data_IF_182977760529
#
_entry.id   IF_182977760529
#
_cell.length_a   1.000
_cell.length_b   1.000
_cell.length_c   1.000
_cell.angle_alpha   90.00
_cell.angle_beta   90.00
_cell.angle_gamma   90.00
#
_symmetry.space_group_name_H-M   'P 1'
#
loop_
_entity.id
_entity.type
_entity.pdbx_description
1 polymer ?
#
# COMPACT_ATOMS: atom_id res chain seq x y z
N UNK A 1 -1.42 -0.38 3.68
CA UNK A 1 -2.46 -1.28 3.73
C UNK A 1 -2.15 -2.37 5.02
N UNK A 2 -0.99 -1.77 5.79
CA UNK A 2 -0.81 -2.61 7.26
C UNK A 2 -2.00 -2.81 7.57
N UNK A 3 -2.77 -3.46 8.57
CA UNK A 3 -3.53 -4.09 9.73
C UNK A 3 -3.62 -2.99 10.72
N UNK A 4 -2.77 -2.44 11.47
CA UNK A 4 -2.51 -1.32 12.01
C UNK A 4 -2.69 0.22 11.22
N UNK A 5 -2.44 0.21 10.43
CA UNK A 5 -2.28 1.56 9.67
C UNK A 5 -3.53 2.20 8.32
N UNK A 6 -3.92 1.08 7.84
CA UNK A 6 -4.89 1.11 6.63
C UNK A 6 -6.09 1.19 7.22
N UNK A 7 -6.62 1.79 8.59
CA UNK A 7 -7.54 1.42 9.28
C UNK A 7 -8.61 3.31 8.65
N UNK A 8 -10.04 2.57 9.08
CA UNK A 8 -10.74 3.52 8.85
C UNK A 8 -10.47 5.20 9.48
N UNK A 9 -10.27 4.83 10.74
CA UNK A 9 -10.14 5.80 11.75
C UNK A 9 -8.80 6.79 11.01
N UNK A 10 -7.51 6.53 10.90
CA UNK A 10 -6.60 6.69 10.39
C UNK A 10 -6.99 7.35 8.92
N UNK A 11 -7.45 6.96 8.16
CA UNK A 11 -8.05 7.73 7.14
C UNK A 11 -8.68 8.75 7.29
N UNK A 12 -10.02 9.08 8.36
CA UNK A 12 -10.87 9.92 8.92
C UNK A 12 -9.58 11.11 9.02
N UNK A 13 -8.44 11.00 9.83
CA UNK A 13 -7.55 11.91 10.00
C UNK A 13 -6.41 12.50 8.90
N UNK A 14 -6.24 11.65 7.97
CA UNK A 14 -5.19 11.70 6.96
C UNK A 14 -5.86 12.32 6.12
N UNK A 15 -6.73 12.25 5.53
CA UNK A 15 -8.03 12.96 4.51
C UNK A 15 -8.13 14.73 5.07
N UNK A 16 -7.90 14.98 6.34
CA UNK A 16 -7.69 16.36 6.72
C UNK A 16 -6.47 16.86 5.83
N UNK A 17 -5.81 16.11 5.96
CA UNK A 17 -4.38 16.90 4.98
C UNK A 17 -4.06 16.52 4.01
N UNK A 18 -5.14 16.27 3.25
CA UNK A 18 -4.74 15.74 1.69
C UNK A 18 -4.05 14.54 1.44
N UNK A 19 -4.13 13.82 2.58
CA UNK A 19 -3.46 12.81 2.70
C UNK A 19 -4.21 11.83 2.17
N UNK A 20 -3.92 10.39 0.83
CA UNK A 20 -4.90 9.29 1.01
C UNK A 20 -4.21 7.81 1.94
N UNK A 21 -5.46 6.84 1.98
CA UNK A 21 -5.46 5.95 2.88
C UNK A 21 -5.61 4.90 1.83
N UNK A 22 -4.95 3.80 1.83
CA UNK A 22 -5.48 2.51 1.38
C UNK A 22 -5.78 1.66 2.28
N UNK A 23 -6.88 1.06 2.02
CA UNK A 23 -7.44 0.63 3.61
C UNK A 23 -7.51 -1.03 3.47
N UNK A 24 -7.24 -1.34 4.53
CA UNK A 24 -7.14 -2.94 4.32
C UNK A 24 -7.32 -3.86 3.52
N UNK A 25 -7.23 -5.42 2.89
CA UNK A 25 -8.53 -6.05 2.11
C UNK A 25 -9.47 -6.76 2.84
N UNK A 26 -8.63 -6.95 4.36
CA UNK A 26 -9.57 -7.49 5.43
C UNK A 26 -10.71 -6.76 5.44
N UNK A 27 -11.14 -5.69 5.07
CA UNK A 27 -12.41 -5.24 5.37
C UNK A 27 -13.78 -5.75 5.10
N UNK A 28 -14.53 -5.76 5.37
CA UNK A 28 -16.02 -6.15 5.19
C UNK A 28 -16.70 -4.57 3.97
N UNK A 29 -17.61 -5.13 3.23
CA UNK A 29 -18.78 -4.15 3.02
C UNK A 29 -19.39 -3.22 4.02
N UNK A 30 -20.04 -3.95 4.91
CA UNK A 30 -20.49 -3.23 6.29
C UNK A 30 -19.68 -2.11 7.30
N UNK A 31 -18.55 -2.44 7.12
CA UNK A 31 -17.51 -1.75 7.71
C UNK A 31 -17.49 -0.33 6.76
N UNK A 32 -17.26 -0.34 5.77
CA UNK A 32 -17.42 0.90 4.79
C UNK A 32 -18.31 0.96 4.66
N UNK A 33 -20.19 1.10 4.34
CA UNK A 33 -21.08 1.82 4.71
C UNK A 33 -21.25 2.37 6.72
N UNK A 34 -20.47 2.05 6.98
CA UNK A 34 -20.46 2.57 8.78
C UNK A 34 -19.62 4.01 8.87
N UNK A 35 -17.87 3.13 7.83
CA UNK A 35 -17.14 4.54 7.90
C UNK A 35 -17.71 5.98 7.06
N UNK A 36 -18.32 5.45 6.27
CA UNK A 36 -19.00 6.62 5.33
C UNK A 36 -20.44 7.43 6.02
N UNK A 37 -20.77 6.14 6.76
CA UNK A 37 -21.60 7.43 7.20
C UNK A 37 -20.89 8.29 8.68
N UNK A 38 -19.87 8.00 8.87
CA UNK A 38 -19.35 8.67 9.68
C UNK A 38 -18.90 9.60 9.19
N UNK A 39 -18.71 10.39 7.95
CA UNK A 39 -17.48 11.18 7.32
C UNK A 39 -16.45 10.92 6.52
N UNK A 40 -16.50 9.45 6.45
CA UNK A 40 -15.03 9.19 5.33
C UNK A 40 -14.79 9.60 4.33
N UNK A 41 -14.51 10.36 3.19
CA UNK A 41 -14.33 10.58 1.99
C UNK A 41 -14.04 9.45 1.24
N UNK A 42 -15.08 9.48 0.27
CA UNK A 42 -14.49 8.41 -0.50
C UNK A 42 -13.21 8.80 -1.83
N UNK A 43 -12.63 10.07 -2.08
CA UNK A 43 -11.88 10.60 -2.43
C UNK A 43 -10.51 10.82 -1.94
N UNK A 44 -10.29 10.73 -0.79
CA UNK A 44 -8.74 9.83 0.09
C UNK A 44 -8.92 8.97 0.40
N UNK A 45 -9.71 7.96 -0.15
CA UNK A 45 -9.08 6.23 0.17
C UNK A 45 -9.11 5.85 -1.41
N UNK A 46 -8.30 4.47 -1.11
CA UNK A 46 -8.13 3.20 -2.35
C UNK A 46 -8.64 2.29 -1.23
N UNK A 47 -9.91 1.12 -2.06
CA UNK A 47 -9.78 0.03 -1.72
C UNK A 47 -8.55 -0.96 -2.57
N UNK A 48 -8.55 -1.91 -1.45
CA UNK A 48 -7.44 -2.77 -1.58
C UNK A 48 -7.69 -4.07 -1.76
N UNK A 49 -7.22 -4.92 -2.45
CA UNK A 49 -7.07 -6.35 -3.06
C UNK A 49 -5.95 -7.13 -3.86
N UNK A 50 -5.83 -8.08 -2.88
CA UNK A 50 -4.51 -9.60 -3.30
C UNK A 50 -5.19 -9.71 -4.63
N UNK A 51 -5.18 -10.65 -4.97
CA UNK A 51 -4.56 -11.80 -6.03
C UNK A 51 -5.15 -13.34 -5.66
N UNK A 52 -5.83 -13.68 -4.54
CA UNK A 52 -6.20 -14.71 -4.44
C UNK A 52 -7.49 -15.65 -5.25
N UNK A 53 -8.17 -14.69 -5.72
CA UNK A 53 -9.12 -14.82 -7.26
C UNK A 53 -8.06 -16.13 -8.13
N UNK A 54 -6.97 -15.50 -8.09
CA UNK A 54 -5.92 -16.59 -9.18
C UNK A 54 -6.12 -17.69 -8.45
N UNK A 55 -6.10 -18.18 -7.34
CA UNK A 55 -5.97 -19.50 -6.81
C UNK A 55 -7.02 -20.07 -6.02
N UNK A 56 -8.03 -19.19 -6.06
CA UNK A 56 -9.36 -19.41 -5.20
C UNK A 56 -10.52 -18.58 -6.08
N UNK A 57 -11.17 -18.61 -6.74
CA UNK A 57 -12.58 -18.11 -7.19
C UNK A 57 -13.31 -17.61 -6.23
N UNK A 58 -13.21 -18.48 -4.50
CA UNK A 58 -14.21 -17.80 -3.69
C UNK A 58 -13.19 -16.42 -2.38
N UNK A 59 -11.74 -16.34 -3.29
CA UNK A 59 -11.82 -15.36 -2.22
C UNK A 59 -12.17 -14.07 -2.18
N UNK A 60 -12.63 -13.84 -0.84
CA UNK A 60 -13.13 -12.85 0.15
C UNK A 60 -12.82 -11.73 -0.28
N UNK A 61 -11.87 -11.22 -0.89
CA UNK A 61 -10.66 -9.73 -0.58
C UNK A 61 -11.05 -9.20 -1.75
N UNK A 62 -11.12 -10.17 -3.25
CA UNK A 62 -11.91 -9.43 -4.44
C UNK A 62 -13.14 -9.15 -4.17
N UNK A 63 -14.14 -10.32 -3.68
CA UNK A 63 -15.51 -10.46 -4.03
C UNK A 63 -15.35 -9.22 -3.01
N UNK A 64 -15.15 -8.72 -2.24
CA UNK A 64 -15.40 -7.51 -1.00
C UNK A 64 -14.97 -5.96 -1.93
N UNK A 65 -13.90 -5.94 -2.51
CA UNK A 65 -13.43 -4.93 -3.57
C UNK A 65 -14.68 -4.40 -4.14
N UNK A 66 -15.10 -5.86 -4.93
CA UNK A 66 -16.37 -5.30 -6.05
C UNK A 66 -17.52 -4.57 -5.49
N UNK A 67 -17.82 -5.58 -4.01
CA UNK A 67 -19.10 -4.75 -3.47
C UNK A 67 -19.05 -3.49 -2.93
N UNK A 68 -17.48 -3.52 -2.47
CA UNK A 68 -17.44 -2.14 -2.32
C UNK A 68 -17.28 -0.72 -3.02
N UNK A 69 -17.08 -1.61 -4.56
CA UNK A 69 -16.99 -0.66 -5.68
C UNK A 69 -18.60 -0.35 -6.36
N UNK A 70 -19.43 -1.47 -6.07
CA UNK A 70 -20.53 -1.04 -6.73
C UNK A 70 -21.45 -0.26 -5.34
N UNK A 71 -21.13 -0.72 -4.25
CA UNK A 71 -21.73 0.64 -3.28
C UNK A 71 -21.52 1.97 -3.36
N UNK A 72 -20.30 1.93 -3.69
CA UNK A 72 -19.48 2.94 -3.50
C UNK A 72 -18.51 3.65 -4.71
N UNK A 73 -19.49 3.81 -6.15
CA UNK A 73 -18.65 4.16 -7.01
C UNK A 73 -17.85 5.30 -7.59
N UNK A 74 -17.89 6.39 -6.64
CA UNK A 74 -16.95 7.49 -6.47
C UNK A 74 -15.76 7.19 -5.48
N UNK A 75 -15.12 5.57 -5.11
CA UNK A 75 -14.08 6.04 -4.90
C UNK A 75 -13.57 5.39 -6.32
N UNK A 76 -12.19 6.03 -6.53
CA UNK A 76 -11.16 6.61 -7.58
C UNK A 76 -10.11 5.82 -7.79
N UNK A 77 -9.89 4.55 -6.48
CA UNK A 77 -8.19 4.08 -6.70
C UNK A 77 -8.97 3.02 -6.50
N UNK A 78 -8.20 1.81 -7.11
CA UNK A 78 -8.19 0.34 -6.33
C UNK A 78 -6.70 0.16 -6.47
N UNK A 79 -6.08 -0.46 -5.16
CA UNK A 79 -4.86 -0.85 -4.82
C UNK A 79 -4.82 -2.50 -5.09
N UNK A 80 -4.38 -3.19 -5.73
CA UNK A 80 -3.87 -4.79 -5.86
C UNK A 80 -2.23 -4.75 -5.21
N UNK A 81 -2.35 -5.02 -4.08
CA UNK A 81 -0.90 -5.56 -3.40
C UNK A 81 -1.10 -6.63 -3.16
N UNK A 82 0.61 -7.31 -3.25
CA UNK A 82 1.13 -8.59 -3.17
C UNK A 82 2.52 -8.09 -2.87
N UNK A 83 2.68 -9.42 -2.11
CA UNK A 83 4.60 -8.96 -1.16
C UNK A 83 5.13 -8.90 -2.41
N UNK A 84 5.18 -9.61 -3.47
CA UNK A 84 6.14 -9.84 -4.63
C UNK A 84 5.08 -10.03 -5.92
N UNK A 85 5.08 -9.62 -6.76
CA UNK A 85 4.37 -8.57 -7.90
C UNK A 85 4.63 -9.85 -9.27
N UNK A 86 6.28 -10.91 -8.99
CA UNK A 86 7.04 -10.86 -10.39
C UNK A 86 6.54 -12.74 -9.94
N UNK A 87 4.88 -13.11 -10.54
CA UNK A 87 4.50 -13.78 -10.65
C UNK A 87 3.46 -13.87 -12.61
N UNK A 88 3.42 -14.64 -12.88
CA UNK A 88 2.84 -15.87 -14.61
C UNK A 88 1.64 -14.39 -14.54
N UNK A 89 0.81 -14.77 -13.69
CA UNK A 89 -0.73 -14.69 -13.79
C UNK A 89 -1.10 -13.06 -13.56
N UNK A 90 -0.23 -12.06 -12.06
CA UNK A 90 -0.33 -11.06 -12.16
C UNK A 90 -0.45 -10.10 -12.75
N UNK A 91 0.31 -10.25 -13.79
CA UNK A 91 0.16 -9.41 -15.19
C UNK A 91 -1.20 -9.07 -15.88
N UNK A 92 -1.28 -10.49 -16.11
CA UNK A 92 -2.92 -11.26 -16.69
C UNK A 92 -3.89 -10.15 -15.75
N UNK A 93 -3.86 -10.81 -14.39
CA UNK A 93 -4.74 -9.73 -13.27
C UNK A 93 -4.89 -8.50 -13.36
N UNK A 94 -3.68 -7.82 -14.04
CA UNK A 94 -3.82 -6.62 -13.87
C UNK A 94 -4.64 -6.05 -15.01
N UNK A 95 -4.25 -6.89 -15.69
CA UNK A 95 -5.37 -6.68 -17.11
C UNK A 95 -7.16 -6.89 -16.97
N UNK A 96 -7.24 -7.86 -16.40
CA UNK A 96 -8.63 -7.95 -15.64
C UNK A 96 -9.04 -6.87 -14.87
N UNK A 97 -8.51 -6.20 -14.36
CA UNK A 97 -9.25 -4.88 -12.98
C UNK A 97 -9.13 -3.77 -14.41
N UNK A 98 -7.98 -3.80 -14.65
CA UNK A 98 -8.42 -2.41 -16.11
C UNK A 98 -9.99 -2.81 -16.80
N UNK A 99 -9.58 -3.65 -17.17
CA UNK A 99 -11.10 -4.22 -18.00
C UNK A 99 -12.38 -4.10 -17.36
N UNK A 100 -12.21 -4.51 -16.17
CA UNK A 100 -13.52 -4.47 -15.55
C UNK A 100 -13.87 -2.92 -15.15
N UNK A 101 -12.55 -2.18 -14.58
CA UNK A 101 -12.43 -1.27 -14.02
C UNK A 101 -11.67 -0.08 -14.96
N UNK A 102 -11.99 0.18 -16.36
CA UNK A 102 -11.43 1.27 -17.12
C UNK A 102 -11.17 2.93 -16.63
N UNK A 103 -12.16 3.28 -15.66
CA UNK A 103 -11.99 4.57 -15.17
C UNK A 103 -11.07 4.84 -13.74
N UNK A 104 -10.99 3.99 -13.71
CA UNK A 104 -10.28 3.91 -11.69
C UNK A 104 -8.80 3.75 -12.18
N UNK A 105 -7.86 4.87 -11.07
CA UNK A 105 -6.65 4.67 -11.20
C UNK A 105 -6.33 3.20 -10.19
N UNK A 106 -5.37 2.59 -10.83
CA UNK A 106 -5.18 1.36 -10.83
C UNK A 106 -3.42 1.16 -10.21
N UNK A 107 -3.45 1.24 -9.08
CA UNK A 107 -1.99 0.91 -7.81
C UNK A 107 -1.54 -0.81 -8.05
N UNK A 108 -0.55 -1.13 -8.53
CA UNK A 108 0.00 -2.35 -8.55
C UNK A 108 1.27 -2.66 -7.98
N UNK A 109 1.45 -4.06 -7.51
CA UNK A 109 2.90 -3.85 -6.88
C UNK A 109 2.88 -5.13 -5.78
N UNK A 110 4.02 -5.64 -4.86
CA UNK A 110 5.34 -4.28 -5.33
C UNK A 110 6.41 -5.30 -6.55
N UNK A 111 6.58 -4.53 -7.09
CA UNK A 111 8.20 -4.78 -7.64
C UNK A 111 9.20 -4.05 -6.86
N UNK A 112 10.49 -4.30 -7.60
CA UNK A 112 11.91 -3.90 -7.55
C UNK A 112 12.60 -3.50 -8.76
N UNK A 113 12.07 -3.62 -10.12
CA UNK A 113 12.79 -3.69 -11.38
C UNK A 113 12.18 -3.13 -12.45
N UNK A 114 13.19 -1.91 -13.15
CA UNK A 114 12.40 -1.50 -14.45
C UNK A 114 11.44 -1.79 -15.35
N UNK A 115 12.39 -3.64 -15.64
CA UNK A 115 10.92 -4.28 -16.74
C UNK A 115 9.51 -4.21 -15.91
N UNK A 116 9.71 -5.03 -14.81
CA UNK A 116 8.39 -4.84 -14.59
C UNK A 116 7.13 -3.93 -13.98
N UNK A 117 8.03 -2.31 -13.71
CA UNK A 117 7.41 -1.27 -13.98
C UNK A 117 6.67 -1.09 -15.58
N UNK A 118 7.63 -1.14 -16.20
CA UNK A 118 6.77 -0.87 -17.96
C UNK A 118 5.84 -2.16 -18.16
N UNK A 119 6.69 -3.30 -17.57
CA UNK A 119 5.31 -4.28 -17.98
C UNK A 119 4.36 -4.00 -17.44
N UNK A 120 4.10 -3.61 -15.74
CA UNK A 120 2.71 -3.82 -15.35
C UNK A 120 1.67 -2.23 -15.50
N UNK A 121 2.73 -1.27 -16.10
CA UNK A 121 2.01 -0.20 -16.52
C UNK A 121 1.22 -0.41 -18.06
N UNK A 122 2.11 -0.90 -19.18
CA UNK A 122 1.53 -1.03 -20.38
C UNK A 122 0.28 -1.89 -20.51
N UNK A 123 0.31 -3.27 -19.42
CA UNK A 123 -0.66 -3.84 -18.76
C UNK A 123 -1.61 -3.21 -17.73
N UNK A 124 -1.45 -1.87 -17.83
CA UNK A 124 -3.00 -1.34 -17.29
C UNK A 124 -2.72 -0.52 -16.12
N UNK A 125 -1.46 -0.78 -15.19
CA UNK A 125 -1.26 -0.34 -13.96
C UNK A 125 -1.06 1.54 -14.10
N UNK A 126 -1.93 2.26 -13.40
CA UNK A 126 -1.44 4.16 -13.81
C UNK A 126 -0.55 4.21 -12.78
N UNK A 127 0.04 3.18 -11.26
CA UNK A 127 1.11 3.70 -10.36
C UNK A 127 1.33 2.15 -9.96
N UNK A 128 2.68 1.99 -10.45
CA UNK A 128 3.34 1.12 -9.65
C UNK A 128 4.47 1.51 -8.34
N UNK A 129 3.76 0.27 -7.55
CA UNK A 129 4.42 0.21 -5.82
C UNK A 129 5.39 -0.60 -5.91
N UNK A 130 6.64 0.19 -5.54
CA UNK A 130 8.42 -0.05 -5.69
C UNK A 130 8.62 -0.21 -4.09
N UNK A 131 9.10 -1.57 -3.79
CA UNK A 131 9.87 -2.19 -3.12
C UNK A 131 9.58 -3.83 -2.18
N UNK A 132 10.29 -3.99 -1.91
CA UNK A 132 10.51 -5.69 -1.32
C UNK A 132 11.45 -5.86 -0.36
N UNK A 133 10.81 -5.71 0.86
CA UNK A 133 11.22 -6.32 2.16
C UNK A 133 11.78 -4.55 2.57
N UNK A 134 11.76 -3.06 2.81
CA UNK A 134 12.49 -2.06 2.78
C UNK A 134 11.64 -1.89 3.97
N UNK A 135 10.98 -2.19 4.43
CA UNK A 135 10.28 -2.12 5.85
C UNK A 135 10.65 -2.19 7.06
N UNK A 136 10.75 -1.86 8.37
CA UNK A 136 11.63 -2.32 9.60
C UNK A 136 11.47 -3.44 10.15
N UNK A 137 9.76 -3.77 10.18
CA UNK A 137 8.91 -5.15 10.00
C UNK A 137 9.56 -5.97 9.27
N UNK A 138 9.56 -5.70 8.49
CA UNK A 138 9.03 -6.66 7.13
C UNK A 138 10.57 -7.38 6.88
N UNK A 139 10.12 -9.12 7.05
CA UNK A 139 11.04 -10.33 7.31
C UNK A 139 11.79 -10.40 6.07
N UNK A 140 11.55 -10.52 4.79
CA UNK A 140 11.45 -11.33 3.28
C UNK A 140 12.60 -10.99 3.13
N UNK A 141 13.53 -9.97 3.20
CA UNK A 141 14.97 -9.70 3.12
C UNK A 141 15.89 -10.81 3.89
N UNK A 142 15.54 -11.06 5.59
CA UNK A 142 16.05 -11.79 6.19
C UNK A 142 15.80 -13.25 6.03
N UNK A 143 14.72 -13.41 5.59
CA UNK A 143 14.14 -15.20 5.25
C UNK A 143 14.59 -15.28 4.06
N UNK A 144 14.75 -14.60 2.56
CA UNK A 144 14.47 -15.35 1.57
C UNK A 144 16.06 -14.72 1.07
N UNK A 145 16.61 -13.51 1.41
CA UNK A 145 17.77 -12.68 0.70
C UNK A 145 17.55 -12.15 -0.15
N UNK A 146 16.45 -12.04 -0.68
CA UNK A 146 16.12 -11.00 -1.82
C UNK A 146 15.61 -9.47 -1.48
N UNK A 147 15.87 -8.78 -2.02
CA UNK A 147 15.71 -7.40 -2.06
C UNK A 147 16.45 -6.72 -2.78
N UNK A 148 16.48 -5.25 -2.93
CA UNK A 148 17.09 -4.64 -3.42
C UNK A 148 16.85 -2.87 -2.67
N UNK A 149 18.42 -2.15 -2.69
CA UNK A 149 18.21 -1.27 -2.20
C UNK A 149 17.45 -0.09 -2.51
N UNK A 150 16.48 0.01 -1.52
CA UNK A 150 15.07 0.72 -2.04
C UNK A 150 15.46 2.22 -2.47
N UNK A 151 16.26 3.42 -2.13
CA UNK A 151 16.68 4.31 -3.14
C UNK A 151 17.44 4.05 -4.76
N UNK A 152 17.95 3.08 -4.51
CA UNK A 152 18.26 2.53 -6.11
C UNK A 152 16.90 1.87 -6.61
N UNK A 153 16.20 1.34 -6.34
CA UNK A 153 14.65 0.24 -7.07
C UNK A 153 13.82 1.92 -7.10
N UNK A 154 14.11 2.78 -6.53
CA UNK A 154 12.98 3.81 -6.60
C UNK A 154 13.62 4.78 -7.97
N UNK A 155 15.08 5.10 -8.39
CA UNK A 155 15.67 5.99 -9.22
C UNK A 155 15.40 5.20 -10.63
N UNK A 156 15.83 3.95 -10.33
CA UNK A 156 15.94 2.93 -11.70
C UNK A 156 14.17 2.63 -12.08
N UNK A 157 13.04 2.20 -11.33
CA UNK A 157 11.95 2.60 -11.31
C UNK A 157 11.34 3.72 -11.87
N UNK A 158 11.71 5.18 -11.36
CA UNK A 158 11.26 6.32 -11.87
C UNK A 158 11.59 6.81 -13.47
N UNK A 159 12.59 6.40 -13.99
CA UNK A 159 13.21 6.50 -14.97
C UNK A 159 11.89 4.97 -16.07
N UNK A 160 12.30 4.22 -15.81
CA UNK A 160 11.52 3.38 -16.77
C UNK A 160 9.96 3.58 -16.95
N UNK A 161 8.77 4.01 -15.79
CA UNK A 161 7.75 4.63 -15.53
C UNK A 161 7.57 5.80 -16.21
N UNK A 162 8.37 6.92 -16.30
CA UNK A 162 8.83 7.78 -17.23
C UNK A 162 8.87 7.77 -18.52
N UNK A 163 9.61 6.65 -18.97
CA UNK A 163 9.55 6.19 -20.17
C UNK A 163 8.00 5.83 -21.01
N UNK A 164 7.40 5.17 -20.45
CA UNK A 164 6.20 4.73 -20.68
C UNK A 164 4.85 5.37 -19.97
N UNK A 165 4.90 6.77 -19.62
CA UNK A 165 3.94 7.58 -19.11
C UNK A 165 3.25 7.08 -18.09
N UNK A 166 4.09 6.53 -17.10
CA UNK A 166 3.21 6.08 -15.58
C UNK A 166 4.23 6.59 -14.80
N UNK A 167 3.44 6.06 -13.12
CA UNK A 167 3.65 6.65 -11.94
C UNK A 167 4.46 5.56 -11.37
N UNK A 168 5.43 5.94 -9.73
CA UNK A 168 5.50 5.13 -9.39
C UNK A 168 5.26 5.71 -7.72
N UNK A 169 4.87 4.42 -7.09
CA UNK A 169 4.96 5.06 -5.70
C UNK A 169 5.86 4.34 -4.60
N UNK A 170 6.80 5.29 -4.27
CA UNK A 170 7.78 4.35 -3.40
C UNK A 170 7.06 3.79 -2.06
N UNK A 171 7.27 2.59 -1.49
CA UNK A 171 6.68 1.95 -0.38
C UNK A 171 7.92 1.35 0.19
N UNK A 172 8.05 1.48 1.89
CA UNK A 172 8.48 1.11 2.67
C UNK A 172 9.83 1.71 3.10
N UNK A 173 10.47 1.02 4.11
CA UNK A 173 12.09 2.01 4.16
C UNK A 173 11.73 3.79 5.02
N UNK A 174 10.91 3.98 4.88
CA UNK A 174 10.63 5.86 5.55
C UNK A 174 10.59 5.67 7.04
N UNK A 175 11.59 5.90 7.62
CA UNK A 175 11.68 6.00 9.35
C UNK A 175 11.75 7.45 9.75
N UNK A 176 11.89 8.46 8.83
CA UNK A 176 11.88 9.68 9.29
C UNK A 176 11.46 10.54 7.82
N UNK A 177 11.29 11.90 7.92
CA UNK A 177 10.44 12.48 7.24
C UNK A 177 11.61 12.94 6.01
N UNK A 178 13.23 13.14 6.27
CA UNK A 178 13.87 13.18 5.39
C UNK A 178 14.19 11.71 4.46
N UNK A 179 13.51 10.74 4.87
CA UNK A 179 13.45 9.41 3.54
C UNK A 179 12.34 9.61 2.57
N UNK A 180 11.23 10.31 3.06
CA UNK A 180 10.32 11.11 2.09
C UNK A 180 10.80 12.13 1.11
N UNK A 181 11.32 12.96 1.47
CA UNK A 181 11.95 13.66 0.48
C UNK A 181 12.96 13.13 -0.08
N UNK A 182 14.19 12.11 0.19
CA UNK A 182 14.93 11.14 -0.58
C UNK A 182 14.14 10.76 -1.85
N UNK A 183 13.07 9.70 -1.36
CA UNK A 183 12.22 9.01 -2.11
C UNK A 183 11.33 9.75 -3.58
N UNK A 184 11.18 10.71 -2.98
CA UNK A 184 10.38 11.92 -4.15
C UNK A 184 11.58 12.54 -4.87
N UNK A 185 12.84 12.95 -4.17
CA UNK A 185 14.21 13.44 -5.12
C UNK A 185 14.48 12.50 -6.07
N UNK A 186 14.28 10.91 -5.76
CA UNK A 186 14.76 10.15 -6.45
C UNK A 186 13.67 9.81 -7.54
N UNK A 187 12.62 10.62 -7.59
CA UNK A 187 11.28 10.25 -8.53
C UNK A 187 10.27 9.53 -8.44
N UNK A 188 10.17 9.57 -7.31
CA UNK A 188 8.84 8.83 -6.68
C UNK A 188 8.06 9.78 -7.22
N UNK A 189 6.69 9.59 -7.18
CA UNK A 189 5.28 10.46 -7.93
C UNK A 189 5.10 10.51 -5.87
N UNK A 190 4.81 9.25 -5.18
CA UNK A 190 4.06 9.26 -4.27
C UNK A 190 4.63 8.25 -3.58
N UNK A 191 4.74 8.82 -2.15
CA UNK A 191 5.65 7.75 -1.20
C UNK A 191 4.42 6.91 -0.01
N UNK A 192 4.56 5.62 0.14
CA UNK A 192 3.52 4.81 0.68
C UNK A 192 4.32 4.99 1.94
N UNK A 193 3.65 5.55 3.43
CA UNK A 193 4.10 5.02 4.71
C UNK A 193 2.76 4.23 6.05
N UNK A 194 4.16 3.52 6.03
CA UNK A 194 3.44 2.37 7.14
C UNK A 194 3.81 3.06 8.69
N UNK A 195 5.04 2.47 8.94
CA UNK A 195 6.05 2.29 10.06
C UNK A 195 5.79 3.66 10.75
N UNK A 196 5.71 4.91 10.57
CA UNK A 196 5.91 6.50 11.09
C UNK A 196 4.54 6.16 11.00
N UNK A 197 3.36 6.03 11.10
CA UNK A 197 2.17 6.38 11.73
C UNK A 197 1.68 5.16 12.46
N UNK A 198 2.22 3.85 13.02
CA UNK A 198 2.31 2.89 13.73
C UNK A 198 2.43 3.20 14.78
N UNK A 199 0.88 2.59 16.02
CA UNK A 199 1.14 3.22 17.51
C UNK A 199 0.58 4.43 17.83
N UNK A 200 0.01 5.19 16.68
CA UNK A 200 -1.23 6.00 16.96
C UNK A 200 -2.55 6.01 17.38
N UNK A 201 -3.15 6.67 18.11
CA UNK A 201 -4.60 6.49 18.73
C UNK A 201 -5.69 6.07 18.09
N UNK A 202 -5.27 6.38 16.63
CA UNK A 202 -5.99 6.02 15.42
C UNK A 202 -5.54 4.55 14.38
N UNK A 203 -4.61 4.34 14.98
CA UNK A 203 -4.03 3.05 14.30
C UNK A 203 -5.16 1.49 15.06
N UNK A 204 -4.89 0.54 14.20
CA UNK A 204 -5.39 -0.37 14.46
C UNK A 204 -4.73 -1.61 15.86
N UNK A 205 -5.54 -2.15 16.37
CA UNK A 205 -4.50 -3.00 17.21
C UNK A 205 -5.05 -2.73 18.68
N UNK A 206 -4.98 -3.89 19.63
CA UNK A 206 -5.05 -4.02 20.86
C UNK A 206 -4.58 -2.93 21.77
N UNK A 207 -5.27 -2.09 22.77
CA UNK A 207 -4.18 -1.34 23.56
C UNK A 207 -4.30 -2.03 24.85
N UNK A 208 -2.89 -2.28 24.89
CA UNK A 208 -2.93 -3.18 25.84
C UNK A 208 -1.82 -1.99 27.18
N UNK A 209 -2.22 -2.24 28.45
CA UNK A 209 -1.67 -1.37 29.48
C UNK A 209 -1.15 -2.10 30.32
N UNK A 210 0.54 -2.28 30.01
CA UNK A 210 1.54 -3.17 30.68
C UNK A 210 2.09 -2.17 31.68
N UNK A 211 1.71 -2.73 32.78
CA UNK A 211 2.49 -1.93 34.38
C UNK A 211 3.63 -2.58 34.37
N UNK A 212 4.32 -1.81 33.62
CA UNK A 212 6.19 -2.39 33.44
C UNK A 212 6.70 -1.53 34.34
N UNK A 213 7.09 -2.49 35.28
CA UNK A 213 8.75 -2.31 36.04
C UNK A 213 9.84 -1.51 34.64
N UNK A 214 9.73 -0.60 34.95
CA UNK A 214 11.38 0.10 34.01
C UNK A 214 12.35 -0.82 34.69
N UNK A 215 13.38 -1.71 33.92
CA UNK A 215 14.42 -2.07 34.32
C UNK A 215 15.21 -1.07 33.53
N UNK A 216 16.64 -0.33 34.58
CA UNK A 216 16.80 1.19 34.01
C UNK A 216 17.62 0.76 32.84
N UNK A 217 17.46 1.54 31.59
CA UNK A 217 18.22 1.69 30.98
C UNK A 217 19.90 1.73 31.19
N UNK A 218 21.01 0.82 30.33
CA UNK A 218 22.64 0.75 30.51
C UNK A 218 22.97 2.31 30.87
N UNK A 219 22.06 3.06 30.14
CA UNK A 219 22.41 4.96 30.35
C UNK A 219 22.05 5.32 31.27
N UNK A 220 21.67 4.64 32.31
CA UNK A 220 20.94 5.13 33.53
C UNK A 220 21.66 4.64 34.57
N UNK A 221 23.07 4.34 34.79
CA UNK A 221 23.68 3.71 35.51
C UNK A 221 25.19 3.79 35.71
N UNK A 222 25.36 5.47 35.00
CA UNK A 222 26.22 6.32 34.22
C UNK A 222 26.52 7.40 35.89
#
# INVERSE_FOLDING_TARGET
NMDGVGTFEVAKVLQQHKMMTVITKTTTPDEWKEAVGNGLRLQSVSVCTGTNKIWDSEALDYSNMQKVLEMFPDIKMITVDVANAYHENFVDFIKQVRDEYPNKVIVAGNVVTPEMVEELIINGADVVKIGIGPGSVCTTRTMTGIGVPQFSAIVECADAANGVDGHIMADGGCVHPGDIAKALAGGAHMVMIGGMLAGHKEGGGELITCLLYTSPSPRDKS
#
